data_IF_978350283000
#
_entry.id   IF_978350283000
#
_cell.length_a   1.000
_cell.length_b   1.000
_cell.length_c   1.000
_cell.angle_alpha   90.00
_cell.angle_beta   90.00
_cell.angle_gamma   90.00
#
_symmetry.space_group_name_H-M   'P 1'
#
loop_
_entity.id
_entity.type
_entity.pdbx_description
1 polymer ?
#
# COMPACT_ATOMS: atom_id res chain seq x y z
N UNK A 1 -6.39 4.73 -25.36
CA UNK A 1 -5.41 3.06 -25.73
C UNK A 1 -5.77 2.76 -27.06
N UNK A 2 -6.95 2.78 -27.14
CA UNK A 2 -7.63 2.16 -28.59
C UNK A 2 -7.08 3.29 -29.64
N UNK A 3 -7.53 4.10 -29.89
CA UNK A 3 -7.53 5.40 -30.63
C UNK A 3 -5.85 5.38 -30.75
N UNK A 4 -5.24 5.37 -29.77
CA UNK A 4 -3.42 5.39 -30.03
C UNK A 4 -2.86 4.32 -30.71
N UNK A 5 -3.31 3.06 -30.52
CA UNK A 5 -3.09 1.69 -30.83
C UNK A 5 -3.61 1.63 -32.40
N UNK A 6 -4.67 2.08 -32.70
CA UNK A 6 -5.11 1.46 -34.23
C UNK A 6 -4.58 2.86 -35.11
N UNK A 7 -4.52 4.05 -34.82
CA UNK A 7 -3.55 4.98 -35.27
C UNK A 7 -1.90 5.59 -35.18
N UNK A 8 -1.28 4.85 -34.35
CA UNK A 8 -0.10 5.36 -34.18
C UNK A 8 1.15 3.97 -34.37
N UNK A 9 -0.11 2.93 -34.02
CA UNK A 9 0.72 1.42 -34.18
C UNK A 9 1.31 0.31 -35.66
N UNK A 10 1.69 -0.46 -35.80
CA UNK A 10 1.39 -1.37 -36.99
C UNK A 10 1.29 -2.98 -36.46
N UNK A 11 0.88 -3.70 -37.44
CA UNK A 11 0.70 -4.98 -36.99
C UNK A 11 1.55 -5.52 -36.69
N UNK A 12 3.27 -5.02 -36.94
CA UNK A 12 4.44 -5.24 -36.46
C UNK A 12 4.50 -5.11 -34.58
N UNK A 13 3.78 -4.37 -34.14
CA UNK A 13 3.88 -3.68 -32.61
C UNK A 13 3.07 -4.80 -31.59
N UNK A 14 3.84 -5.62 -31.22
CA UNK A 14 3.27 -6.08 -29.60
C UNK A 14 3.21 -5.34 -28.89
N UNK A 15 1.96 -5.23 -28.41
CA UNK A 15 1.14 -4.80 -27.53
C UNK A 15 0.40 -5.41 -26.19
N UNK A 16 0.86 -5.01 -24.93
CA UNK A 16 0.66 -5.25 -23.45
C UNK A 16 -0.07 -4.02 -23.03
N UNK A 17 -1.25 -4.53 -22.50
CA UNK A 17 -2.49 -3.30 -21.69
C UNK A 17 -1.96 -4.17 -20.26
N UNK A 18 -1.44 -3.12 -19.35
CA UNK A 18 -1.21 -3.39 -18.44
C UNK A 18 -2.05 -2.26 -17.32
N UNK A 19 -3.34 -2.94 -16.52
CA UNK A 19 -4.15 -2.29 -15.55
C UNK A 19 -3.97 -2.57 -14.12
N UNK A 20 -3.90 -1.38 -13.56
CA UNK A 20 -3.62 -1.63 -12.00
C UNK A 20 -4.87 -1.24 -11.24
N UNK A 21 -5.37 -2.23 -10.09
CA UNK A 21 -6.16 -2.07 -8.86
C UNK A 21 -7.44 -1.46 -9.84
N UNK A 22 -8.75 -1.75 -8.93
CA UNK A 22 -10.00 -1.75 -9.82
C UNK A 22 -10.25 -0.48 -10.61
N UNK A 23 -9.51 0.44 -10.10
CA UNK A 23 -10.15 1.88 -10.86
C UNK A 23 -9.25 1.67 -12.50
N UNK A 24 -8.54 1.05 -12.65
CA UNK A 24 -8.45 0.64 -14.26
C UNK A 24 -8.93 -0.90 -14.89
N UNK A 25 -9.72 -1.69 -14.06
CA UNK A 25 -10.32 -2.52 -14.53
C UNK A 25 -11.30 -2.75 -15.81
N UNK A 26 -11.96 -1.61 -15.68
CA UNK A 26 -12.86 -1.08 -16.48
C UNK A 26 -12.19 -1.35 -18.11
N UNK A 27 -10.82 -0.57 -17.93
CA UNK A 27 -10.31 -0.31 -19.29
C UNK A 27 -9.69 -1.42 -19.99
N UNK A 28 -9.54 -3.01 -19.13
CA UNK A 28 -8.84 -3.62 -19.66
C UNK A 28 -10.07 -4.60 -20.34
N UNK A 29 -11.19 -4.56 -19.25
CA UNK A 29 -12.27 -5.55 -20.05
C UNK A 29 -13.00 -4.75 -21.32
N UNK A 30 -12.73 -3.15 -21.57
CA UNK A 30 -12.91 -3.07 -22.69
C UNK A 30 -12.21 -3.50 -23.80
N UNK A 31 -10.64 -2.89 -23.26
CA UNK A 31 -9.58 -3.51 -24.89
C UNK A 31 -9.53 -4.95 -25.16
N UNK A 32 -9.65 -5.89 -24.26
CA UNK A 32 -9.93 -7.22 -24.27
C UNK A 32 -11.25 -7.58 -25.47
N UNK A 33 -12.36 -6.43 -25.33
CA UNK A 33 -13.55 -7.06 -25.91
C UNK A 33 -13.63 -6.12 -27.14
N UNK A 34 -13.13 -5.01 -27.47
CA UNK A 34 -12.72 -3.95 -28.69
C UNK A 34 -11.33 -4.16 -29.45
N UNK A 35 -10.54 -4.75 -28.86
CA UNK A 35 -8.86 -4.34 -29.23
C UNK A 35 -8.74 -5.89 -28.91
N UNK A 36 -8.67 -7.17 -29.41
CA UNK A 36 -8.36 -8.59 -29.08
C UNK A 36 -6.86 -8.87 -29.05
N UNK A 37 -6.24 -8.06 -29.83
CA UNK A 37 -5.14 -8.34 -30.38
C UNK A 37 -4.13 -7.82 -29.04
N UNK A 38 -4.62 -6.71 -28.35
CA UNK A 38 -3.89 -6.22 -27.33
C UNK A 38 -3.58 -7.18 -26.25
N UNK A 39 -2.65 -7.94 -25.96
CA UNK A 39 -2.64 -8.77 -24.02
C UNK A 39 -2.61 -8.04 -23.32
N UNK A 40 -3.69 -8.61 -22.29
CA UNK A 40 -4.33 -7.71 -21.10
C UNK A 40 -3.47 -8.38 -19.58
N UNK A 41 -3.11 -7.50 -18.42
CA UNK A 41 -2.85 -7.77 -17.74
C UNK A 41 -3.05 -6.93 -16.46
N UNK A 42 -3.61 -7.44 -14.90
CA UNK A 42 -4.66 -6.47 -14.82
C UNK A 42 -3.54 -7.42 -13.51
N UNK A 43 -3.04 -6.30 -12.12
CA UNK A 43 -2.69 -6.30 -11.19
C UNK A 43 -3.47 -5.58 -10.12
N UNK A 44 -3.56 -6.78 -9.39
CA UNK A 44 -3.97 -6.29 -7.39
C UNK A 44 -3.08 -5.96 -6.63
N UNK A 45 -2.52 -5.02 -5.88
CA UNK A 45 -2.08 -4.90 -5.06
C UNK A 45 -2.54 -4.91 -3.43
N UNK A 46 -3.80 -5.16 -3.25
CA UNK A 46 -4.11 -5.60 -2.15
C UNK A 46 -5.54 -5.65 -2.62
N UNK A 47 -6.60 -6.60 -2.31
CA UNK A 47 -8.29 -6.93 -2.71
C UNK A 47 -8.77 -5.47 -2.34
N UNK A 48 -9.97 -5.02 -2.56
CA UNK A 48 -10.50 -3.67 -2.45
C UNK A 48 -11.94 -3.85 -1.47
N UNK A 49 -12.17 -4.79 -1.38
CA UNK A 49 -12.92 -6.06 -0.25
C UNK A 49 -12.34 -6.13 0.76
N UNK A 50 -11.18 -7.09 0.98
CA UNK A 50 -10.37 -7.36 1.85
C UNK A 50 -9.63 -5.57 2.76
N UNK A 51 -9.20 -4.39 1.89
CA UNK A 51 -9.26 -3.73 2.66
C UNK A 51 -9.90 -3.00 3.06
N UNK A 52 -11.39 -2.94 2.67
CA UNK A 52 -12.89 -2.60 3.73
C UNK A 52 -12.21 -3.16 5.04
N UNK A 53 -12.66 -4.85 4.53
CA UNK A 53 -13.04 -5.77 5.72
C UNK A 53 -11.85 -5.23 7.06
N UNK A 54 -10.83 -5.14 6.75
CA UNK A 54 -10.21 -4.62 7.75
C UNK A 54 -10.11 -3.23 8.14
N UNK A 55 -10.54 -2.67 7.50
CA UNK A 55 -10.61 -0.61 7.56
C UNK A 55 -11.94 -0.83 8.41
N UNK A 56 -13.27 -1.52 8.49
CA UNK A 56 -14.15 -1.93 9.36
C UNK A 56 -13.87 -2.75 10.47
N UNK A 57 -12.93 -2.95 10.99
CA UNK A 57 -12.16 -3.30 12.73
C UNK A 57 -12.69 -4.88 12.66
N UNK A 58 -12.89 -5.61 11.34
CA UNK A 58 -12.93 -6.63 11.34
C UNK A 58 -11.87 -7.72 10.74
N UNK A 59 -11.74 -8.95 11.56
CA UNK A 59 -10.24 -9.16 11.51
C UNK A 59 -10.24 -10.82 10.19
N UNK A 60 -9.77 -9.60 9.41
CA UNK A 60 -9.59 -10.26 7.79
C UNK A 60 -8.60 -11.69 8.16
N UNK A 61 -7.75 -11.97 8.10
CA UNK A 61 -6.83 -12.51 8.33
C UNK A 61 -7.39 -13.83 9.09
N UNK A 62 -7.81 -13.84 10.36
CA UNK A 62 -7.96 -14.46 11.33
C UNK A 62 -9.54 -15.63 10.61
N UNK A 63 -10.24 -14.74 10.02
CA UNK A 63 -11.51 -15.53 8.97
C UNK A 63 -11.08 -15.57 7.93
N UNK A 64 -10.09 -15.41 6.95
CA UNK A 64 -10.43 -14.63 6.05
C UNK A 64 -11.13 -16.01 4.86
N UNK A 65 -10.91 -17.05 4.91
CA UNK A 65 -11.32 -18.59 4.86
C UNK A 65 -12.63 -18.55 4.93
N UNK A 66 -13.75 -17.58 5.61
CA UNK A 66 -14.98 -17.66 5.89
C UNK A 66 -15.67 -16.47 5.39
N UNK A 67 -15.07 -15.74 5.02
CA UNK A 67 -15.39 -14.33 4.58
C UNK A 67 -15.82 -14.87 2.36
N UNK A 68 -17.20 -14.88 1.88
CA UNK A 68 -17.51 -14.58 1.22
C UNK A 68 -17.45 -12.69 0.57
N UNK A 69 -16.52 -12.88 -0.53
CA UNK A 69 -16.33 -11.68 -0.97
C UNK A 69 -17.60 -10.78 -1.37
N UNK A 70 -18.57 -11.35 -2.28
CA UNK A 70 -20.04 -10.88 -2.52
C UNK A 70 -20.56 -10.46 -1.50
N UNK A 71 -21.19 -11.22 -0.50
CA UNK A 71 -21.52 -10.81 0.38
C UNK A 71 -20.98 -9.50 1.40
N UNK A 72 -19.51 -9.59 1.63
CA UNK A 72 -19.38 -8.40 2.06
C UNK A 72 -18.96 -7.29 1.31
N UNK A 73 -18.90 -7.21 -0.07
CA UNK A 73 -18.97 -6.15 -0.51
C UNK A 73 -20.72 -5.19 -0.49
N UNK A 74 -21.56 -6.17 -0.57
CA UNK A 74 -22.93 -6.00 -0.20
C UNK A 74 -23.22 -5.14 1.11
N UNK A 75 -22.44 -5.96 2.43
CA UNK A 75 -22.30 -5.15 3.76
C UNK A 75 -21.99 -3.97 3.96
N UNK A 76 -20.78 -3.89 3.42
CA UNK A 76 -19.99 -2.85 3.49
C UNK A 76 -20.15 -1.66 2.09
N UNK A 77 -21.14 -1.97 1.17
CA UNK A 77 -21.21 -0.91 0.29
C UNK A 77 -19.91 -0.68 -0.93
N UNK A 78 -19.75 -1.73 -1.19
CA UNK A 78 -18.46 -2.04 -2.00
C UNK A 78 -18.62 -2.99 -3.24
N UNK A 79 -19.89 -2.53 -3.48
CA UNK A 79 -20.97 -3.91 -4.52
C UNK A 79 -19.48 -3.50 -5.65
N UNK A 80 -20.05 -2.08 -6.48
CA UNK A 80 -19.46 -1.75 -7.68
C UNK A 80 -17.35 -1.71 -7.76
N UNK A 81 -16.74 -1.42 -7.05
CA UNK A 81 -16.06 -1.59 -6.63
C UNK A 81 -15.21 -3.32 -7.17
N UNK A 82 -15.86 -3.87 -5.86
CA UNK A 82 -15.61 -5.25 -5.62
C UNK A 82 -15.74 -6.28 -7.36
N UNK A 83 -17.30 -5.54 -8.18
CA UNK A 83 -17.45 -6.50 -9.07
C UNK A 83 -16.39 -5.95 -10.26
N UNK A 84 -15.84 -4.86 -10.49
CA UNK A 84 -14.97 -4.30 -11.33
C UNK A 84 -13.77 -5.05 -10.95
N UNK A 85 -13.12 -5.12 -9.72
CA UNK A 85 -11.94 -6.40 -9.28
C UNK A 85 -12.06 -7.54 -9.77
N UNK A 86 -12.84 -8.30 -9.26
CA UNK A 86 -13.18 -9.94 -9.64
C UNK A 86 -13.68 -10.07 -11.04
N UNK A 87 -14.27 -8.83 -11.90
CA UNK A 87 -14.96 -9.57 -13.22
C UNK A 87 -13.51 -9.51 -14.16
N UNK A 88 -12.54 -8.51 -14.02
CA UNK A 88 -11.32 -7.67 -14.21
C UNK A 88 -10.34 -9.15 -13.97
N UNK A 89 -10.16 -9.46 -12.79
CA UNK A 89 -9.13 -10.61 -12.27
C UNK A 89 -9.92 -11.98 -13.21
N UNK A 90 -11.06 -12.04 -13.55
CA UNK A 90 -11.58 -13.32 -14.11
C UNK A 90 -11.68 -13.49 -15.74
N UNK A 91 -11.57 -11.91 -16.15
CA UNK A 91 -11.38 -12.17 -17.89
C UNK A 91 -9.99 -11.41 -18.22
N UNK A 92 -8.59 -11.09 -17.99
CA UNK A 92 -7.86 -10.56 -18.36
C UNK A 92 -6.55 -11.66 -18.93
N UNK A 93 -5.93 -12.00 -20.03
CA UNK A 93 -5.32 -12.75 -20.04
C UNK A 93 -4.16 -13.03 -18.97
N UNK A 94 -3.64 -12.19 -18.51
CA UNK A 94 -2.75 -12.57 -16.60
C UNK A 94 -3.09 -11.83 -15.40
N UNK A 95 -3.70 -12.28 -14.74
CA UNK A 95 -4.22 -11.98 -13.85
C UNK A 95 -2.73 -12.09 -12.43
N UNK A 96 -2.34 -11.03 -12.12
CA UNK A 96 -1.05 -10.84 -10.94
C UNK A 96 -1.46 -10.51 -9.83
N UNK A 97 -0.71 -10.62 -8.77
CA UNK A 97 -0.69 -9.73 -7.72
C UNK A 97 0.71 -9.22 -6.76
N UNK A 98 1.24 -9.02 -6.00
CA UNK A 98 2.32 -8.67 -4.91
C UNK A 98 2.60 -9.16 -4.46
N UNK A 99 2.09 -10.21 -3.81
CA UNK A 99 2.60 -11.07 -2.69
C UNK A 99 1.94 -12.16 -2.05
N UNK A 100 2.31 -13.57 -1.89
CA UNK A 100 1.20 -14.39 -1.40
C UNK A 100 0.34 -14.02 -0.49
N UNK A 101 0.64 -13.34 0.36
CA UNK A 101 -0.88 -12.96 1.11
C UNK A 101 -1.74 -12.32 0.44
N UNK A 102 -1.76 -11.60 -0.69
CA UNK A 102 -2.45 -10.71 -1.57
C UNK A 102 -3.21 -12.01 -2.60
N UNK A 103 -2.31 -12.78 -2.92
CA UNK A 103 -2.65 -13.88 -3.17
C UNK A 103 -3.73 -14.95 -2.93
N UNK A 104 -3.69 -15.16 -1.66
CA UNK A 104 -4.59 -15.83 -0.40
C UNK A 104 -5.92 -15.13 -0.23
N UNK A 105 -6.09 -13.78 -0.97
CA UNK A 105 -6.86 -12.59 -0.22
C UNK A 105 -7.97 -12.48 -1.56
N UNK A 106 -7.07 -12.87 -2.78
CA UNK A 106 -7.70 -12.84 -4.24
C UNK A 106 -8.77 -14.44 -4.51
N UNK A 107 -7.49 -15.22 -4.20
CA UNK A 107 -8.46 -16.29 -4.04
C UNK A 107 -9.73 -16.72 -3.04
N UNK A 108 -10.07 -15.80 -2.15
CA UNK A 108 -11.37 -16.28 -1.16
C UNK A 108 -11.74 -15.41 -1.36
N UNK A 109 -11.69 -13.84 -1.60
CA UNK A 109 -12.45 -12.70 -1.99
C UNK A 109 -12.77 -12.98 -3.13
N UNK A 110 -11.81 -12.76 -4.10
CA UNK A 110 -12.64 -12.83 -5.40
C UNK A 110 -12.48 -14.04 -6.26
N UNK A 111 -12.47 -15.05 -5.69
CA UNK A 111 -12.64 -16.36 -5.95
C UNK A 111 -11.55 -16.88 -7.50
N UNK A 112 -10.66 -16.49 -7.17
CA UNK A 112 -9.19 -16.15 -8.34
C UNK A 112 -8.20 -15.92 -7.18
N UNK A 113 -7.71 -17.36 -7.87
CA UNK A 113 -5.71 -16.92 -7.49
C UNK A 113 -5.29 -16.02 -8.90
N UNK A 114 -4.14 -15.66 -8.49
CA UNK A 114 -3.40 -14.55 -9.42
C UNK A 114 -2.66 -15.96 -10.02
N UNK A 115 -2.92 -15.83 -11.38
CA UNK A 115 -1.88 -16.40 -12.74
C UNK A 115 -0.21 -16.03 -12.03
N UNK A 116 0.05 -15.20 -11.62
CA UNK A 116 1.90 -15.04 -11.30
C UNK A 116 1.65 -14.09 -9.84
N UNK A 117 2.27 -14.27 -9.42
CA UNK A 117 3.25 -13.36 -7.83
C UNK A 117 4.23 -12.51 -8.26
N UNK A 118 3.99 -10.80 -8.89
CA UNK A 118 4.95 -10.18 -8.98
C UNK A 118 5.15 -9.64 -7.47
N UNK A 119 6.13 -9.51 -7.28
CA UNK A 119 6.72 -8.97 -6.02
C UNK A 119 6.90 -7.48 -6.22
N UNK A 120 6.60 -6.43 -5.30
CA UNK A 120 6.88 -4.86 -5.77
C UNK A 120 9.29 -4.76 -5.72
N UNK A 121 9.20 -4.12 -7.25
CA UNK A 121 10.74 -3.75 -7.27
C UNK A 121 11.29 -2.88 -6.32
N UNK A 122 12.40 -2.86 -5.29
CA UNK A 122 13.07 -2.29 -4.91
C UNK A 122 13.99 -1.71 -5.91
N UNK A 123 14.30 -0.12 -5.50
CA UNK A 123 15.84 0.09 -5.82
C UNK A 123 16.77 0.61 -4.70
N UNK A 124 17.61 0.86 -4.63
CA UNK A 124 18.84 0.58 -3.51
C UNK A 124 19.45 1.85 -3.79
N UNK A 125 20.13 1.71 -5.26
CA UNK A 125 20.74 3.58 -5.29
C UNK A 125 20.38 4.31 -4.72
N UNK A 126 19.37 4.53 -4.38
CA UNK A 126 18.73 6.06 -3.45
C UNK A 126 19.40 6.17 -1.82
N UNK A 127 19.60 4.99 -1.73
CA UNK A 127 20.46 5.10 -0.42
C UNK A 127 22.19 5.25 -0.21
N UNK A 128 22.69 5.82 0.48
CA UNK A 128 24.26 6.23 -0.24
C UNK A 128 25.07 5.36 0.60
N UNK A 129 25.91 4.72 -0.27
CA UNK A 129 26.59 4.02 0.77
C UNK A 129 27.68 4.41 1.55
N UNK A 130 28.70 3.54 2.81
CA UNK A 130 30.05 3.79 3.14
C UNK A 130 29.78 5.07 4.03
N UNK A 131 31.16 6.13 3.40
CA UNK A 131 31.17 7.17 4.22
C UNK A 131 30.41 8.34 4.24
N UNK A 132 29.65 8.48 3.06
CA UNK A 132 28.29 8.89 2.47
C UNK A 132 27.06 8.46 3.09
N UNK A 133 27.20 7.50 3.29
CA UNK A 133 25.69 7.12 4.30
C UNK A 133 25.77 8.03 5.90
N UNK A 134 26.94 7.38 6.39
CA UNK A 134 27.25 8.02 7.93
C UNK A 134 27.11 9.14 8.06
N UNK A 135 27.65 10.21 6.63
CA UNK A 135 26.93 11.84 6.79
C UNK A 135 26.47 12.52 6.79
N UNK A 136 25.25 11.85 5.79
CA UNK A 136 24.09 12.20 5.29
C UNK A 136 22.70 11.43 6.69
N UNK A 137 23.11 10.61 7.19
CA UNK A 137 22.45 9.83 8.17
C UNK A 137 22.73 11.00 9.23
N UNK A 138 23.58 11.38 9.44
CA UNK A 138 24.32 12.41 10.67
C UNK A 138 23.49 13.87 10.71
N UNK A 139 22.93 14.39 9.40
CA UNK A 139 22.82 15.04 9.36
C UNK A 139 20.96 15.36 9.20
N UNK A 140 20.40 13.89 8.88
CA UNK A 140 19.54 14.17 8.85
C UNK A 140 19.28 14.05 10.25
N UNK A 141 19.45 13.24 11.04
CA UNK A 141 19.51 13.03 12.58
C UNK A 141 19.41 14.16 13.61
N UNK A 142 20.05 15.03 12.91
CA UNK A 142 20.92 16.61 13.61
C UNK A 142 19.35 16.96 13.23
N UNK A 143 19.16 17.59 12.07
CA UNK A 143 17.70 18.48 11.39
C UNK A 143 16.39 17.54 12.35
N UNK A 144 16.12 15.85 12.70
CA UNK A 144 14.96 15.69 13.34
C UNK A 144 14.97 16.55 14.68
N UNK A 145 16.68 15.91 15.44
CA UNK A 145 16.26 16.69 16.76
C UNK A 145 16.00 17.91 17.00
N UNK A 146 16.46 18.49 15.62
CA UNK A 146 16.49 19.88 15.89
C UNK A 146 14.75 20.72 15.63
N UNK A 147 14.19 19.89 14.50
CA UNK A 147 12.93 20.51 14.45
C UNK A 147 12.46 19.66 15.58
N UNK A 148 12.31 19.05 16.29
CA UNK A 148 11.64 18.47 17.36
C UNK A 148 11.91 18.83 18.50
N UNK A 149 12.96 19.69 19.09
CA UNK A 149 13.29 20.45 20.58
C UNK A 149 12.44 21.67 20.39
N UNK A 150 12.52 22.41 19.08
CA UNK A 150 11.90 23.60 18.92
C UNK A 150 10.45 23.14 18.81
N UNK A 151 10.13 22.31 18.11
CA UNK A 151 8.28 22.10 18.48
C UNK A 151 7.90 21.62 19.75
N UNK A 152 8.80 20.65 20.77
CA UNK A 152 8.25 20.41 21.84
C UNK A 152 8.85 20.97 23.47
N UNK A 153 9.79 22.20 23.04
CA UNK A 153 10.67 22.97 23.82
C UNK A 153 11.35 22.14 24.67
N UNK A 154 12.36 20.91 23.99
CA UNK A 154 12.91 20.30 24.70
C UNK A 154 14.20 20.09 24.49
N UNK A 155 15.03 19.47 24.58
CA UNK A 155 17.00 19.24 24.54
C UNK A 155 17.37 18.44 24.58
N UNK A 156 16.29 17.51 23.48
CA UNK A 156 16.90 15.84 23.35
C UNK A 156 18.60 15.52 22.84
N UNK A 157 19.27 15.03 23.25
CA UNK A 157 20.51 14.99 22.52
C UNK A 157 20.81 13.65 21.28
N UNK A 158 22.48 13.88 21.03
CA UNK A 158 22.47 12.42 19.87
C UNK A 158 22.24 10.77 20.49
N UNK A 159 22.18 10.73 22.65
CA UNK A 159 21.59 9.67 22.41
C UNK A 159 20.33 9.11 22.50
N UNK A 160 19.49 9.93 22.26
CA UNK A 160 17.80 9.98 21.91
C UNK A 160 17.38 8.69 20.72
N UNK A 161 16.30 8.10 21.09
CA UNK A 161 16.20 7.10 20.01
C UNK A 161 15.25 7.33 19.29
N UNK A 162 15.34 7.66 17.93
CA UNK A 162 14.73 7.84 16.66
C UNK A 162 13.89 7.00 16.30
N UNK A 163 12.43 6.78 16.00
CA UNK A 163 11.80 5.58 15.77
C UNK A 163 11.09 6.31 14.76
N UNK A 164 10.01 5.86 14.01
CA UNK A 164 9.00 6.47 12.87
C UNK A 164 8.38 5.56 11.95
N UNK A 165 6.78 5.88 11.83
CA UNK A 165 6.41 5.25 11.04
C UNK A 165 5.36 6.31 10.11
N UNK A 166 5.50 6.03 8.65
CA UNK A 166 5.14 6.75 6.98
C UNK A 166 4.22 5.77 6.28
N UNK A 167 3.21 6.02 6.15
CA UNK A 167 2.07 6.03 5.23
C UNK A 167 1.11 7.25 5.21
N UNK A 168 -0.31 6.39 4.51
CA UNK A 168 -1.40 6.80 4.32
C UNK A 168 -1.78 6.93 5.84
N UNK A 169 -2.95 7.92 5.89
CA UNK A 169 -3.33 8.12 7.15
C UNK A 169 -4.57 7.40 7.07
N UNK A 170 -4.67 5.81 7.24
CA UNK A 170 -5.31 4.90 7.32
C UNK A 170 -4.89 4.05 8.81
N UNK A 171 -5.15 4.75 9.59
CA UNK A 171 -5.04 4.13 11.32
C UNK A 171 -5.03 2.48 11.63
N UNK A 172 -5.87 2.13 10.89
CA UNK A 172 -6.26 0.36 11.38
C UNK A 172 -4.87 -0.08 10.05
N UNK A 173 -4.73 0.17 8.90
CA UNK A 173 -4.65 -0.51 7.85
C UNK A 173 -2.99 -0.38 8.01
N UNK A 174 -2.74 0.66 8.15
CA UNK A 174 -1.01 1.33 8.53
C UNK A 174 -0.77 0.32 9.75
N UNK A 175 -0.90 -0.20 10.88
CA UNK A 175 -0.68 -0.26 11.93
C UNK A 175 -0.44 0.78 13.04
N UNK A 176 -0.77 1.85 12.59
CA UNK A 176 -0.84 3.22 13.26
C UNK A 176 -1.29 2.90 14.83
N UNK A 177 -1.91 2.44 15.20
CA UNK A 177 -2.58 2.11 16.41
C UNK A 177 -1.09 0.80 17.41
N UNK A 178 -1.29 0.15 16.48
CA UNK A 178 -0.25 -0.56 17.25
C UNK A 178 0.99 -0.31 17.28
N UNK A 179 1.81 0.69 16.16
CA UNK A 179 2.43 1.46 16.70
C UNK A 179 2.25 2.71 17.96
N UNK A 180 1.26 2.98 18.49
CA UNK A 180 1.27 4.11 19.35
C UNK A 180 1.14 3.07 20.67
N UNK A 181 0.12 1.72 20.54
CA UNK A 181 0.26 0.92 21.46
C UNK A 181 1.41 0.60 22.02
N UNK A 182 2.59 0.13 21.09
CA UNK A 182 4.39 -0.19 20.87
C UNK A 182 4.68 1.30 22.32
N UNK A 183 4.61 2.70 21.79
CA UNK A 183 5.14 3.52 22.34
C UNK A 183 4.52 3.64 23.74
N UNK A 184 3.18 3.01 24.26
CA UNK A 184 2.36 2.95 25.90
C UNK A 184 3.59 2.10 26.26
N UNK A 185 3.48 0.89 25.81
CA UNK A 185 4.06 -0.31 26.47
C UNK A 185 5.88 0.72 26.68
N UNK A 186 6.38 0.59 25.59
CA UNK A 186 8.22 1.37 25.67
C UNK A 186 8.00 2.55 26.74
N UNK A 187 6.85 3.36 27.20
CA UNK A 187 6.84 4.77 27.86
C UNK A 187 6.86 3.94 29.67
N UNK A 188 6.11 2.81 29.51
CA UNK A 188 5.94 2.12 30.81
C UNK A 188 7.37 1.06 31.30
N UNK A 189 8.43 1.15 30.33
CA UNK A 189 9.03 -0.01 30.62
C UNK A 189 10.09 1.18 31.33
N UNK A 190 10.70 0.47 32.82
CA UNK A 190 11.50 1.17 33.74
C UNK A 190 12.45 1.02 33.29
N UNK A 191 13.51 0.06 32.37
CA UNK A 191 14.68 -0.17 32.10
C UNK A 191 15.14 0.67 31.03
N UNK A 192 14.49 1.39 30.39
CA UNK A 192 14.94 2.17 29.46
C UNK A 192 15.38 3.31 29.60
N UNK A 193 16.54 3.35 29.39
CA UNK A 193 17.47 4.58 30.13
C UNK A 193 17.54 5.74 28.92
N UNK A 194 17.17 5.91 27.64
CA UNK A 194 16.97 6.82 26.58
C UNK A 194 15.90 7.09 26.47
N UNK A 195 16.22 8.91 26.46
CA UNK A 195 14.80 9.40 25.51
C UNK A 195 14.47 8.85 24.19
N UNK A 196 13.09 8.62 23.77
CA UNK A 196 12.32 8.45 22.48
C UNK A 196 11.83 9.17 21.87
N UNK A 197 12.19 9.54 20.62
CA UNK A 197 11.77 10.51 19.47
C UNK A 197 11.19 9.65 18.67
N UNK A 198 9.36 9.74 18.55
CA UNK A 198 8.61 9.19 17.68
C UNK A 198 8.15 10.16 16.90
N UNK A 199 8.25 9.80 15.83
CA UNK A 199 7.71 10.39 14.20
C UNK A 199 6.07 9.74 13.82
N UNK A 200 5.26 10.05 13.59
CA UNK A 200 4.04 9.67 12.66
C UNK A 200 3.69 10.56 11.33
N UNK A 201 4.55 10.18 10.07
CA UNK A 201 4.36 10.92 9.16
C UNK A 201 3.15 10.31 7.90
N UNK A 202 2.31 11.04 8.43
CA UNK A 202 1.20 10.56 7.48
C UNK A 202 0.82 11.91 7.13
N UNK A 203 0.01 11.72 5.47
CA UNK A 203 -0.62 13.05 4.86
C UNK A 203 -1.93 13.13 5.76
N UNK A 204 -1.99 14.19 6.10
CA UNK A 204 -3.44 15.05 6.81
C UNK A 204 -3.55 15.92 5.87
N UNK A 205 -5.38 16.23 6.05
CA UNK A 205 -5.75 17.20 5.58
C UNK A 205 -6.32 18.47 6.41
N UNK A 206 -5.12 18.94 6.79
CA UNK A 206 -4.79 20.32 7.78
C UNK A 206 -5.13 21.45 6.99
N UNK A 207 -6.10 22.29 7.31
CA UNK A 207 -5.90 23.90 7.17
C UNK A 207 -4.52 24.35 7.56
N UNK A 208 -4.39 23.86 8.82
CA UNK A 208 -3.10 25.03 9.11
C UNK A 208 -2.63 24.73 10.74
N UNK A 209 -1.02 24.61 11.02
CA UNK A 209 -0.72 24.42 11.83
C UNK A 209 -1.55 24.57 13.33
N UNK A 210 -1.37 23.90 14.34
CA UNK A 210 -2.18 23.95 15.43
C UNK A 210 -0.77 24.84 16.48
N UNK A 211 -1.26 25.50 17.24
CA UNK A 211 -0.27 26.68 17.92
C UNK A 211 0.46 26.19 19.39
#
# INVERSE_FOLDING_TARGET
VESFYRYNLTENDKVVYQAHEWMTGLGALYVQLAVPEIGTIFTTHATSIGRSIAGNDKPLYDYLFAYNGDQMAQELNMQSKHSIEKQTAHHVDCFTTVSEITNNECKELLDKAADVVLMNGFEDDFVPQGTAFTGKRKRARSLMLNVANKLLGTNMGDDTLIIGTSGRYEFKNKGIDVFLESLNRLNRDKDLQKNVLAFVNVPGWVGEPRE
#
